data_IF_454789474253
#
_entry.id   IF_454789474253
#
_cell.length_a   1.000
_cell.length_b   1.000
_cell.length_c   1.000
_cell.angle_alpha   90.00
_cell.angle_beta   90.00
_cell.angle_gamma   90.00
#
_symmetry.space_group_name_H-M   'P 1'
#
loop_
_entity.id
_entity.type
_entity.pdbx_description
1 polymer ?
#
# COMPACT_ATOMS: atom_id res chain seq x y z
N UNK A 1 0.50 10.33 68.41
CA UNK A 1 0.83 8.71 67.54
C UNK A 1 1.77 8.00 68.12
N UNK A 2 1.04 7.22 68.91
CA UNK A 2 2.23 6.05 69.20
C UNK A 2 2.52 4.89 67.74
N UNK A 3 3.66 4.48 67.66
CA UNK A 3 4.06 3.91 66.53
C UNK A 3 4.44 2.61 67.15
N UNK A 4 3.72 0.98 67.19
CA UNK A 4 3.73 -0.41 67.84
C UNK A 4 5.16 -0.43 67.25
N UNK A 5 6.07 -0.90 67.51
CA UNK A 5 7.56 -1.29 66.67
C UNK A 5 7.50 -2.84 67.22
N UNK A 6 7.03 -4.08 66.90
CA UNK A 6 6.65 -5.40 66.91
C UNK A 6 7.80 -5.94 66.20
N UNK A 7 8.77 -6.60 66.73
CA UNK A 7 9.95 -7.70 65.60
C UNK A 7 8.92 -8.89 65.33
N UNK A 8 8.34 -9.79 65.53
CA UNK A 8 7.77 -10.60 65.28
C UNK A 8 6.65 -10.95 65.85
N UNK A 9 5.44 -10.78 65.31
CA UNK A 9 4.00 -10.66 65.12
C UNK A 9 3.55 -12.44 65.88
N UNK A 10 3.43 -13.38 66.46
CA UNK A 10 2.92 -14.67 66.96
C UNK A 10 1.31 -14.17 66.81
N UNK A 11 0.27 -14.69 65.34
CA UNK A 11 -0.61 -14.49 65.33
C UNK A 11 -1.34 -15.47 65.72
N UNK A 12 -1.92 -15.75 67.17
CA UNK A 12 -3.16 -16.42 67.50
C UNK A 12 -4.02 -16.28 67.08
N UNK A 13 -4.95 -15.01 67.13
CA UNK A 13 -6.30 -14.44 67.45
C UNK A 13 -6.71 -13.23 66.73
N UNK A 14 -5.65 -12.59 65.91
CA UNK A 14 -6.05 -11.17 65.33
C UNK A 14 -6.65 -11.13 64.89
N UNK A 15 -7.99 -10.38 64.75
CA UNK A 15 -8.88 -10.25 64.01
C UNK A 15 -8.78 -8.94 62.77
N UNK A 16 -8.52 -9.35 62.00
CA UNK A 16 -8.53 -7.64 60.93
C UNK A 16 -9.63 -7.64 60.62
N UNK A 17 -10.71 -6.70 61.22
CA UNK A 17 -12.18 -6.11 61.06
C UNK A 17 -11.85 -5.17 59.73
N UNK A 18 -12.33 -5.85 58.56
CA UNK A 18 -12.49 -4.82 57.18
C UNK A 18 -12.26 -5.72 55.99
N UNK A 19 -11.65 -6.87 56.04
CA UNK A 19 -11.52 -7.75 54.85
C UNK A 19 -11.29 -9.27 55.63
N UNK A 20 -12.42 -10.01 55.20
CA UNK A 20 -12.14 -11.27 55.60
C UNK A 20 -11.07 -12.23 54.35
N UNK A 21 -10.18 -11.63 53.71
CA UNK A 21 -9.30 -12.44 52.82
C UNK A 21 -8.59 -12.50 53.14
N UNK A 22 -8.54 -13.72 53.61
CA UNK A 22 -7.13 -14.92 53.98
C UNK A 22 -6.21 -14.93 51.87
N UNK A 23 -4.83 -13.68 52.06
CA UNK A 23 -3.97 -13.86 51.10
C UNK A 23 -3.24 -14.60 51.36
N UNK A 24 -3.51 -16.30 51.38
CA UNK A 24 -2.31 -17.18 51.86
C UNK A 24 -1.13 -17.73 50.96
N UNK A 25 -1.16 -16.84 49.77
CA UNK A 25 0.23 -16.39 49.05
C UNK A 25 0.78 -15.12 48.88
N UNK A 26 1.68 -14.67 49.07
CA UNK A 26 2.37 -13.43 48.57
C UNK A 26 1.87 -13.33 46.83
N UNK A 27 1.56 -11.52 46.86
CA UNK A 27 1.25 -10.98 45.28
C UNK A 27 1.92 -11.75 44.41
N UNK A 28 1.89 -11.90 43.01
CA UNK A 28 2.54 -11.90 42.11
C UNK A 28 3.74 -10.86 42.21
N UNK A 29 4.99 -11.45 41.81
CA UNK A 29 6.15 -9.70 41.77
C UNK A 29 6.40 -9.71 40.44
N UNK A 30 6.03 -10.79 39.33
CA UNK A 30 6.25 -10.24 38.19
C UNK A 30 5.09 -10.41 37.15
N UNK A 31 4.65 -9.99 35.95
CA UNK A 31 3.92 -10.67 35.04
C UNK A 31 3.69 -11.77 34.75
N UNK A 32 4.84 -12.68 35.11
CA UNK A 32 4.98 -14.25 34.61
C UNK A 32 4.32 -15.29 35.67
N UNK A 33 4.46 -14.57 36.71
CA UNK A 33 3.85 -14.93 38.17
C UNK A 33 2.33 -14.72 38.05
N UNK A 34 1.83 -13.87 37.29
CA UNK A 34 0.65 -14.00 37.23
C UNK A 34 -0.25 -14.49 35.73
N UNK A 35 0.47 -15.28 35.34
CA UNK A 35 0.21 -15.86 34.24
C UNK A 35 0.25 -17.32 34.44
N UNK A 36 -0.81 -17.79 34.34
CA UNK A 36 -1.18 -19.34 33.86
C UNK A 36 -1.12 -19.92 32.95
N UNK A 37 0.08 -20.59 32.44
CA UNK A 37 0.68 -20.95 31.31
C UNK A 37 1.99 -20.05 30.33
N UNK A 38 2.98 -20.61 29.59
CA UNK A 38 4.01 -19.65 28.98
C UNK A 38 3.42 -18.75 27.44
N UNK A 39 3.55 -17.43 27.99
CA UNK A 39 3.68 -16.92 26.68
C UNK A 39 4.65 -17.21 25.63
N UNK A 40 4.07 -17.21 24.23
CA UNK A 40 5.23 -18.03 23.15
C UNK A 40 4.34 -16.74 22.20
N UNK A 41 4.80 -16.28 21.19
CA UNK A 41 5.13 -14.91 20.02
C UNK A 41 3.53 -15.58 19.69
N UNK A 42 2.88 -14.34 19.01
CA UNK A 42 1.67 -13.96 18.51
C UNK A 42 -0.01 -14.09 19.41
N UNK A 43 0.86 -14.68 21.44
CA UNK A 43 -0.30 -14.39 22.12
C UNK A 43 -0.73 -13.02 22.66
N UNK A 44 -2.00 -12.94 22.66
CA UNK A 44 -2.28 -11.91 23.81
C UNK A 44 -2.32 -12.73 25.43
N UNK A 45 -2.14 -11.52 26.32
CA UNK A 45 -2.62 -11.89 27.82
C UNK A 45 -4.13 -12.04 27.80
N UNK A 46 -4.95 -12.58 28.22
CA UNK A 46 -6.39 -12.88 28.31
C UNK A 46 -7.23 -13.30 29.51
N UNK A 47 -7.79 -12.70 30.22
CA UNK A 47 -8.74 -12.90 31.70
C UNK A 47 -9.38 -14.18 31.12
N UNK A 48 -9.39 -15.23 31.45
CA UNK A 48 -10.52 -16.12 30.75
C UNK A 48 -11.59 -16.90 32.15
N UNK A 49 -11.88 -15.57 32.59
CA UNK A 49 -12.80 -15.84 34.05
C UNK A 49 -12.28 -16.66 35.32
N UNK A 50 -10.79 -16.60 35.41
CA UNK A 50 -10.29 -17.43 36.42
C UNK A 50 -8.66 -16.92 36.18
N UNK A 51 -8.35 -16.76 35.58
CA UNK A 51 -6.90 -16.34 35.13
C UNK A 51 -6.47 -15.72 34.10
N UNK A 52 -5.48 -14.86 33.93
CA UNK A 52 -4.77 -14.43 33.02
C UNK A 52 -3.62 -15.64 32.08
N UNK A 53 -4.51 -15.75 31.05
CA UNK A 53 -3.67 -17.14 30.34
C UNK A 53 -3.13 -16.17 28.63
N UNK A 54 -1.77 -16.91 28.69
CA UNK A 54 -1.83 -16.66 27.29
C UNK A 54 -2.60 -17.46 26.12
N UNK A 55 -3.68 -16.43 25.24
CA UNK A 55 -4.21 -17.34 24.15
C UNK A 55 -3.98 -16.33 23.15
N UNK A 56 -3.61 -17.16 21.61
CA UNK A 56 -3.69 -17.30 20.52
C UNK A 56 -4.64 -16.29 20.05
N UNK A 57 -4.34 -15.26 19.51
CA UNK A 57 -5.32 -14.53 18.86
C UNK A 57 -5.21 -14.10 17.19
N UNK A 58 -6.45 -14.81 17.09
CA UNK A 58 -6.44 -14.87 15.30
C UNK A 58 -6.90 -13.34 14.99
N UNK A 59 -6.85 -13.35 14.17
CA UNK A 59 -7.09 -11.86 12.81
C UNK A 59 -6.19 -10.64 13.46
N UNK A 60 -5.31 -10.74 14.05
CA UNK A 60 -4.35 -9.54 14.64
C UNK A 60 -3.75 -9.73 13.24
N UNK A 61 -3.39 -8.30 13.14
CA UNK A 61 -2.81 -7.56 11.49
C UNK A 61 -1.06 -7.89 12.38
N UNK A 62 0.15 -8.72 11.54
CA UNK A 62 1.51 -9.30 12.41
C UNK A 62 2.63 -8.51 11.68
N UNK A 63 1.87 -7.77 10.45
CA UNK A 63 2.81 -6.83 9.66
C UNK A 63 2.27 -6.15 8.28
N UNK A 64 3.13 -5.65 7.70
CA UNK A 64 2.80 -5.22 6.38
C UNK A 64 4.27 -4.90 5.37
N UNK A 65 4.07 -5.57 4.28
CA UNK A 65 4.85 -5.86 3.30
C UNK A 65 4.70 -4.95 2.21
N UNK A 66 5.54 -4.13 1.62
CA UNK A 66 5.25 -3.07 0.73
C UNK A 66 6.54 -2.98 -0.66
N UNK A 67 6.31 -3.42 -1.69
CA UNK A 67 6.75 -3.89 -2.90
C UNK A 67 6.58 -2.62 -3.86
N UNK A 68 7.30 -2.03 -3.99
CA UNK A 68 7.18 -0.99 -5.40
C UNK A 68 8.76 -0.43 -5.79
N UNK A 69 8.80 0.29 -6.12
CA UNK A 69 10.03 1.31 -6.66
C UNK A 69 9.75 2.98 -5.88
N UNK A 70 8.92 2.80 -5.49
CA UNK A 70 8.07 4.31 -4.86
C UNK A 70 8.38 4.59 -3.71
N UNK A 71 8.84 5.97 -3.35
CA UNK A 71 9.26 6.05 -1.93
C UNK A 71 8.30 6.73 -1.30
N UNK A 72 7.17 7.04 -1.86
CA UNK A 72 6.17 7.81 -1.25
C UNK A 72 6.63 9.05 -1.55
N UNK A 73 7.28 9.88 -1.48
CA UNK A 73 7.85 11.49 -1.75
C UNK A 73 6.74 11.71 -2.97
N UNK A 74 6.61 13.40 -3.10
CA UNK A 74 5.43 13.77 -3.69
C UNK A 74 5.98 13.96 -5.27
N UNK A 75 7.62 14.16 -5.35
CA UNK A 75 8.25 14.28 -6.20
C UNK A 75 9.15 13.07 -6.99
N UNK A 76 8.55 12.23 -6.89
CA UNK A 76 9.11 10.45 -6.94
C UNK A 76 8.61 10.33 -7.97
N UNK A 77 9.44 10.14 -9.54
CA UNK A 77 9.60 9.87 -10.66
C UNK A 77 10.12 8.30 -10.61
N UNK A 78 9.50 7.48 -10.57
CA UNK A 78 10.08 5.94 -10.42
C UNK A 78 8.95 5.05 -11.33
N UNK A 79 9.68 4.68 -12.37
CA UNK A 79 9.06 3.71 -13.54
C UNK A 79 9.71 2.23 -13.18
N UNK A 80 10.74 2.47 -12.67
CA UNK A 80 10.99 0.93 -12.42
C UNK A 80 10.64 -0.55 -11.78
N UNK A 81 10.74 -1.34 -12.88
CA UNK A 81 9.66 -2.90 -12.41
C UNK A 81 10.20 -3.69 -11.43
N UNK A 82 9.86 -4.57 -10.58
CA UNK A 82 10.94 -5.54 -9.59
C UNK A 82 10.06 -6.67 -9.38
N UNK A 83 10.77 -7.60 -9.18
CA UNK A 83 9.74 -8.91 -8.43
C UNK A 83 11.04 -9.87 -7.76
N UNK A 84 9.84 -10.36 -6.76
CA UNK A 84 10.73 -11.33 -5.48
C UNK A 84 9.67 -12.06 -4.99
N UNK A 85 9.72 -12.41 -3.62
CA UNK A 85 9.59 -13.54 -2.76
C UNK A 85 9.01 -13.00 -1.47
N UNK A 86 7.70 -13.01 -1.58
CA UNK A 86 7.19 -12.96 -0.21
C UNK A 86 6.94 -13.71 0.90
N UNK A 87 7.92 -13.98 1.94
CA UNK A 87 7.85 -15.66 2.64
C UNK A 87 6.80 -15.16 3.84
N UNK A 88 6.14 -16.35 4.33
CA UNK A 88 5.01 -16.42 5.03
C UNK A 88 5.31 -15.73 6.57
N UNK A 89 5.59 -15.09 7.20
CA UNK A 89 5.62 -14.82 8.98
C UNK A 89 5.18 -15.64 9.36
N UNK A 90 6.18 -15.63 10.95
CA UNK A 90 5.55 -17.24 11.76
C UNK A 90 4.44 -16.79 12.56
N UNK A 91 3.25 -17.41 12.47
CA UNK A 91 1.96 -17.50 13.00
C UNK A 91 1.04 -16.94 11.70
N UNK A 92 1.41 -16.49 10.84
CA UNK A 92 0.42 -16.23 9.70
C UNK A 92 -0.69 -17.42 9.49
N UNK A 93 -1.86 -16.96 9.40
CA UNK A 93 -2.56 -17.58 9.06
C UNK A 93 -3.52 -17.11 7.42
N UNK A 94 -3.66 -15.84 7.37
CA UNK A 94 -4.03 -15.03 6.16
C UNK A 94 -3.41 -14.13 5.72
N UNK A 95 -3.79 -13.47 4.21
CA UNK A 95 -3.17 -12.27 4.05
C UNK A 95 -4.17 -11.37 3.41
N UNK A 96 -4.45 -10.22 3.43
CA UNK A 96 -4.97 -8.64 2.84
C UNK A 96 -4.36 -8.23 1.56
N UNK A 97 -3.86 -8.60 0.19
CA UNK A 97 -2.92 -8.26 -0.59
C UNK A 97 -4.00 -7.19 -1.72
N UNK A 98 -3.52 -6.09 -1.81
CA UNK A 98 -3.42 -5.05 -2.77
C UNK A 98 -2.59 -4.93 -3.84
N UNK A 99 -2.69 -5.59 -5.30
CA UNK A 99 -1.79 -5.81 -6.54
C UNK A 99 -2.25 -4.59 -7.25
N UNK A 100 -1.75 -3.71 -7.28
CA UNK A 100 -1.95 -2.40 -8.38
C UNK A 100 -1.00 -2.75 -9.53
N UNK A 101 -1.21 -2.32 -10.95
CA UNK A 101 -0.44 -2.55 -12.49
C UNK A 101 0.51 -0.97 -12.19
N UNK A 102 1.53 -0.68 -13.39
CA UNK A 102 2.25 0.20 -13.73
C UNK A 102 1.32 1.32 -14.27
N UNK A 103 1.47 2.91 -14.33
CA UNK A 103 0.49 3.76 -15.07
C UNK A 103 1.34 3.61 -16.61
N UNK A 104 0.40 4.06 -17.35
CA UNK A 104 0.84 4.22 -18.44
C UNK A 104 1.17 5.74 -18.53
N UNK A 105 2.45 6.08 -19.63
CA UNK A 105 2.95 7.11 -20.04
C UNK A 105 1.76 7.95 -20.74
N UNK A 106 2.41 9.26 -20.88
CA UNK A 106 1.41 10.84 -21.34
C UNK A 106 2.19 10.37 -23.34
N UNK A 107 0.89 10.69 -23.94
CA UNK A 107 2.03 11.40 -25.61
C UNK A 107 1.45 13.00 -25.26
N UNK A 108 2.57 13.73 -25.80
CA UNK A 108 2.37 15.30 -26.47
C UNK A 108 2.95 15.42 -27.57
N UNK A 109 1.98 16.09 -28.71
CA UNK A 109 2.17 16.38 -29.85
C UNK A 109 2.49 18.28 -29.95
N UNK A 110 4.00 18.79 -29.95
CA UNK A 110 4.28 19.78 -30.20
C UNK A 110 3.28 20.42 -31.48
N UNK A 111 3.36 19.66 -32.28
CA UNK A 111 3.04 20.73 -33.43
C UNK A 111 1.62 20.38 -33.90
N UNK A 112 0.35 19.98 -33.22
CA UNK A 112 -0.99 19.72 -33.56
C UNK A 112 -1.72 20.54 -31.86
N UNK A 113 -0.77 20.83 -31.18
CA UNK A 113 -0.88 21.08 -29.67
C UNK A 113 -2.50 20.52 -28.76
N UNK A 114 -1.56 19.10 -28.64
CA UNK A 114 -2.62 17.94 -28.33
C UNK A 114 -1.51 17.08 -27.19
N UNK A 115 -2.73 16.59 -26.54
CA UNK A 115 -1.78 16.11 -25.13
C UNK A 115 -2.54 15.35 -25.11
N UNK A 116 -2.21 13.89 -24.15
CA UNK A 116 -3.13 12.91 -24.27
C UNK A 116 -2.67 12.53 -22.90
N UNK A 117 -3.34 12.22 -21.38
CA UNK A 117 -2.37 11.70 -20.46
C UNK A 117 -2.63 9.83 -20.67
N UNK A 118 -1.51 9.36 -19.48
CA UNK A 118 -1.92 7.56 -19.69
C UNK A 118 -3.13 6.95 -18.88
N UNK A 119 -3.88 6.34 -19.14
CA UNK A 119 -4.47 5.32 -18.01
C UNK A 119 -3.26 4.90 -16.91
N UNK A 120 -4.27 5.15 -15.16
CA UNK A 120 -3.44 4.34 -14.19
C UNK A 120 -4.36 2.77 -14.48
N UNK A 121 -3.08 1.78 -13.82
CA UNK A 121 -3.19 0.40 -13.50
C UNK A 121 -4.12 0.18 -12.60
N UNK A 122 -4.81 -0.97 -12.67
CA UNK A 122 -6.02 -2.26 -12.19
C UNK A 122 -5.78 -1.94 -11.07
N UNK A 123 -6.58 -2.33 -10.34
CA UNK A 123 -5.95 -3.01 -8.63
C UNK A 123 -7.24 -4.01 -8.21
N UNK A 124 -6.08 -5.25 -7.76
CA UNK A 124 -7.02 -6.13 -7.53
C UNK A 124 -6.89 -6.80 -5.80
N UNK A 125 -7.96 -6.50 -4.94
CA UNK A 125 -7.86 -6.88 -3.70
C UNK A 125 -8.16 -8.29 -3.31
N UNK A 126 -7.65 -8.90 -2.57
CA UNK A 126 -7.30 -10.36 -2.43
C UNK A 126 -7.21 -10.89 -0.48
N UNK A 127 -8.19 -10.88 -0.50
CA UNK A 127 -8.23 -12.23 1.14
C UNK A 127 -7.51 -13.70 0.99
N UNK A 128 -6.40 -13.73 1.38
CA UNK A 128 -6.14 -15.34 1.45
C UNK A 128 -5.78 -15.56 2.62
N UNK A 129 -6.06 -17.50 2.07
CA UNK A 129 -5.54 -18.59 3.26
C UNK A 129 -4.44 -18.73 2.87
N UNK A 130 -3.36 -18.16 3.66
CA UNK A 130 -1.84 -18.81 3.50
C UNK A 130 -1.43 -20.10 4.38
N UNK A 131 -2.17 -20.25 4.89
CA UNK A 131 -2.09 -21.90 6.12
C UNK A 131 -0.99 -22.93 5.70
N UNK A 132 -1.16 -23.42 4.15
CA UNK A 132 -0.33 -24.33 3.66
C UNK A 132 0.35 -23.46 2.53
N UNK A 133 1.08 -22.45 2.72
CA UNK A 133 1.87 -21.63 1.84
C UNK A 133 2.90 -21.28 2.72
N UNK A 134 4.32 -21.39 2.21
CA UNK A 134 5.21 -21.22 2.96
C UNK A 134 5.96 -19.67 2.07
N UNK A 135 6.03 -19.35 0.82
CA UNK A 135 5.52 -18.27 0.34
C UNK A 135 5.31 -17.90 -0.98
N UNK A 136 5.03 -16.82 -1.44
CA UNK A 136 4.74 -16.38 -2.97
C UNK A 136 5.68 -15.34 -3.91
N UNK A 137 5.54 -15.85 -5.16
CA UNK A 137 6.21 -14.42 -5.79
C UNK A 137 5.33 -13.59 -6.50
N UNK A 138 5.89 -12.23 -5.90
CA UNK A 138 5.40 -11.31 -6.41
C UNK A 138 6.15 -10.49 -7.50
N UNK A 139 5.36 -9.81 -8.55
CA UNK A 139 5.92 -8.32 -9.34
C UNK A 139 5.09 -7.66 -9.32
N UNK A 140 5.90 -5.88 -9.20
CA UNK A 140 5.29 -4.69 -9.42
C UNK A 140 6.06 -4.38 -10.72
N UNK A 141 4.86 -4.07 -11.50
CA UNK A 141 5.33 -3.10 -12.70
C UNK A 141 5.74 -2.14 -13.04
N UNK A 142 6.44 -2.09 -13.72
CA UNK A 142 7.22 -0.28 -13.83
C UNK A 142 5.99 0.38 -14.46
N UNK A 143 6.35 1.50 -14.57
CA UNK A 143 5.20 2.62 -14.74
C UNK A 143 5.79 2.85 -16.81
N UNK A 144 4.96 3.18 -17.23
CA UNK A 144 5.16 4.03 -18.74
C UNK A 144 5.67 4.95 -19.37
N UNK A 145 6.79 5.50 -20.29
CA UNK A 145 7.45 6.32 -20.32
C UNK A 145 6.14 7.55 -21.42
N UNK A 146 6.46 8.48 -21.27
CA UNK A 146 5.66 9.56 -22.52
C UNK A 146 6.81 9.42 -23.73
N UNK A 147 5.77 9.70 -24.71
CA UNK A 147 6.41 10.11 -25.56
C UNK A 147 5.81 11.51 -26.26
N UNK A 148 6.66 12.13 -26.64
CA UNK A 148 6.63 13.23 -27.44
C UNK A 148 6.68 13.14 -28.93
N UNK A 149 6.25 13.88 -29.90
CA UNK A 149 5.57 14.23 -31.46
C UNK A 149 6.44 12.85 -32.61
N UNK A 150 5.37 11.56 -31.90
CA UNK A 150 5.91 10.49 -31.82
C UNK A 150 4.48 9.60 -31.67
N UNK A 151 4.76 8.36 -31.66
CA UNK A 151 4.01 7.16 -31.19
C UNK A 151 3.04 7.45 -30.15
N UNK A 152 2.19 6.62 -29.46
CA UNK A 152 1.95 6.17 -28.53
C UNK A 152 2.41 6.57 -27.10
N UNK A 153 2.16 6.96 -26.09
CA UNK A 153 2.98 6.70 -24.81
C UNK A 153 3.15 4.92 -24.64
N UNK A 154 3.70 4.72 -23.75
CA UNK A 154 4.17 3.25 -23.23
C UNK A 154 3.25 3.15 -22.37
N UNK A 155 2.82 1.58 -22.46
CA UNK A 155 2.02 0.93 -21.69
C UNK A 155 2.86 0.58 -19.91
N UNK A 156 1.96 0.62 -18.89
CA UNK A 156 2.32 0.20 -17.87
C UNK A 156 2.75 -0.82 -17.58
N UNK A 157 3.32 -1.71 -16.71
CA UNK A 157 3.57 -3.05 -16.64
C UNK A 157 2.63 -3.66 -15.79
N UNK A 158 2.34 -4.75 -16.22
CA UNK A 158 1.55 -6.03 -14.86
C UNK A 158 2.06 -6.38 -13.56
N UNK A 159 1.30 -6.21 -12.36
CA UNK A 159 1.94 -6.51 -11.04
C UNK A 159 1.07 -7.46 -10.82
N UNK A 160 1.91 -8.43 -9.93
CA UNK A 160 0.92 -9.74 -9.65
C UNK A 160 1.72 -10.10 -8.32
N UNK A 161 0.46 -11.48 -7.65
CA UNK A 161 1.30 -11.98 -5.99
C UNK A 161 0.34 -13.87 -6.43
N UNK A 162 2.00 -14.22 -7.16
CA UNK A 162 1.35 -15.55 -7.65
C UNK A 162 0.40 -15.44 -8.61
N UNK A 163 -0.26 -17.01 -7.99
CA UNK A 163 -1.37 -17.11 -9.22
C UNK A 163 -3.02 -16.45 -8.54
N UNK A 164 -2.50 -15.80 -7.70
CA UNK A 164 -3.49 -15.31 -6.43
C UNK A 164 -4.56 -14.25 -7.47
N UNK A 165 -3.42 -13.32 -7.74
CA UNK A 165 -4.28 -12.25 -8.50
C UNK A 165 -3.43 -11.32 -9.17
N UNK A 166 -3.82 -10.45 -9.84
CA UNK A 166 -3.13 -9.98 -11.26
C UNK A 166 -3.90 -8.78 -11.63
N UNK A 167 -2.94 -7.77 -11.86
CA UNK A 167 -3.52 -6.50 -11.82
C UNK A 167 -2.45 -5.55 -13.12
N UNK A 168 -3.09 -5.30 -14.08
CA UNK A 168 -2.47 -4.53 -15.73
C UNK A 168 -2.18 -3.94 -15.81
N UNK A 169 -1.13 -2.82 -15.92
CA UNK A 169 -0.81 -1.66 -16.43
C UNK A 169 -1.95 -1.12 -17.45
N UNK A 170 -2.02 0.37 -16.51
CA UNK A 170 -2.22 1.36 -17.72
C UNK A 170 -2.07 1.58 -19.05
N UNK A 171 -2.77 1.89 -19.74
CA UNK A 171 -2.10 1.79 -20.87
C UNK A 171 -1.62 3.66 -21.36
N UNK A 172 -0.88 4.00 -22.60
CA UNK A 172 -0.30 5.18 -22.45
C UNK A 172 -1.31 6.36 -22.89
N UNK A 173 -0.93 7.54 -23.48
CA UNK A 173 -2.42 8.15 -24.39
C UNK A 173 -1.95 8.14 -25.70
N UNK A 174 -2.84 8.75 -26.46
CA UNK A 174 -2.89 8.59 -27.64
C UNK A 174 -3.80 9.97 -28.63
N UNK A 175 -2.48 10.99 -29.05
CA UNK A 175 -2.65 12.21 -29.43
C UNK A 175 -3.26 12.14 -30.68
N UNK A 176 -3.11 10.95 -31.75
CA UNK A 176 -3.34 10.81 -33.13
C UNK A 176 -4.73 9.61 -33.43
N UNK A 177 -5.23 9.39 -34.49
CA UNK A 177 -6.57 8.43 -34.46
C UNK A 177 -6.47 7.24 -33.13
N UNK A 178 -6.92 7.39 -32.08
CA UNK A 178 -8.20 7.33 -31.92
C UNK A 178 -8.57 9.14 -31.37
N UNK A 179 -7.60 9.91 -31.15
CA UNK A 179 -7.77 10.97 -30.54
C UNK A 179 -7.67 10.74 -28.69
N UNK A 180 -7.12 10.13 -27.82
CA UNK A 180 -7.50 9.94 -26.61
C UNK A 180 -6.91 9.85 -25.45
N UNK A 181 -7.06 9.62 -24.43
CA UNK A 181 -6.21 9.52 -23.33
C UNK A 181 -5.97 8.01 -23.55
N UNK A 182 -4.68 7.55 -22.42
CA UNK A 182 -4.97 6.50 -21.64
C UNK A 182 -6.12 5.58 -21.73
N UNK A 183 -6.39 4.07 -21.91
CA UNK A 183 -7.02 3.52 -21.08
C UNK A 183 -6.57 2.87 -19.84
N UNK A 184 -7.06 3.12 -18.50
CA UNK A 184 -6.82 2.27 -17.17
C UNK A 184 -6.69 0.66 -17.38
N UNK A 185 -6.07 0.15 -16.61
CA UNK A 185 -5.57 -0.60 -16.91
C UNK A 185 -6.62 -1.82 -16.10
N UNK A 186 -6.74 -3.15 -16.47
CA UNK A 186 -7.64 -3.99 -15.94
C UNK A 186 -7.11 -4.96 -14.49
N UNK A 187 -7.81 -5.44 -14.04
CA UNK A 187 -7.54 -6.10 -12.40
C UNK A 187 -8.55 -8.01 -12.66
N UNK A 188 -7.85 -8.78 -12.41
CA UNK A 188 -8.14 -10.35 -12.05
C UNK A 188 -7.75 -10.81 -10.74
N UNK A 189 -8.80 -11.77 -10.65
CA UNK A 189 -8.48 -12.84 -9.72
C UNK A 189 -8.26 -12.63 -8.00
N UNK A 190 -8.59 -11.04 -7.85
CA UNK A 190 -9.16 -10.43 -6.84
C UNK A 190 -10.30 -10.65 -6.07
N UNK A 191 -10.77 -10.54 -4.57
CA UNK A 191 -12.17 -10.57 -4.12
C UNK A 191 -12.39 -9.53 -5.10
N UNK A 192 -12.10 -8.44 -5.21
CA UNK A 192 -12.48 -6.93 -5.52
C UNK A 192 -11.67 -6.51 -6.90
N UNK A 193 -12.21 -6.25 -7.85
CA UNK A 193 -11.43 -6.02 -9.48
C UNK A 193 -11.16 -4.37 -9.52
N UNK A 194 -10.50 -3.28 -9.63
CA UNK A 194 -11.07 -2.40 -9.88
C UNK A 194 -10.02 -2.09 -11.64
N UNK A 195 -10.93 -1.64 -12.23
CA UNK A 195 -10.45 -0.72 -13.24
C UNK A 195 -9.46 0.63 -12.98
N UNK A 196 -8.50 0.62 -13.61
CA UNK A 196 -7.58 2.26 -13.61
C UNK A 196 -8.64 3.29 -14.12
N UNK A 197 -8.59 4.42 -13.98
CA UNK A 197 -8.79 5.33 -14.55
C UNK A 197 -8.48 5.64 -15.99
N UNK A 198 -8.86 6.11 -17.20
CA UNK A 198 -8.45 6.99 -18.15
C UNK A 198 -7.58 7.61 -17.90
N UNK A 199 -6.95 8.11 -19.22
CA UNK A 199 -6.44 9.80 -19.04
C UNK A 199 -6.97 10.22 -19.68
N UNK A 200 -6.67 11.76 -19.84
CA UNK A 200 -7.80 12.67 -20.53
C UNK A 200 -6.80 12.94 -21.53
N UNK A 201 -7.98 13.75 -22.94
CA UNK A 201 -6.95 14.29 -24.00
C UNK A 201 -7.03 15.94 -23.97
N UNK A 202 -6.70 16.34 -25.15
CA UNK A 202 -6.40 17.65 -24.94
C UNK A 202 -6.28 18.27 -26.20
N UNK A 203 -7.34 19.50 -26.85
CA UNK A 203 -6.57 19.64 -28.44
C UNK A 203 -6.74 21.63 -28.19
N UNK A 204 -5.93 22.34 -28.41
CA UNK A 204 -5.49 23.40 -28.20
C UNK A 204 -4.44 23.88 -27.04
N UNK A 205 -4.40 24.92 -27.29
CA UNK A 205 -3.23 25.54 -26.14
C UNK A 205 -3.73 25.44 -24.45
N UNK A 206 -4.68 26.08 -24.90
CA UNK A 206 -5.79 26.48 -23.20
C UNK A 206 -6.23 25.67 -22.79
N UNK A 207 -5.58 24.20 -22.80
CA UNK A 207 -6.31 23.08 -22.17
C UNK A 207 -5.38 22.37 -21.45
N UNK A 208 -4.93 22.05 -20.01
CA UNK A 208 -4.36 21.13 -19.87
C UNK A 208 -4.91 19.35 -19.51
N UNK A 209 -4.88 18.47 -19.28
CA UNK A 209 -5.80 17.44 -19.28
C UNK A 209 -4.99 16.50 -18.35
N UNK A 210 -5.61 16.03 -16.95
CA UNK A 210 -5.38 14.60 -15.93
C UNK A 210 -4.98 13.45 -17.17
N UNK A 211 -4.00 13.26 -15.92
CA UNK A 211 -3.72 11.09 -16.23
C UNK A 211 -4.79 10.70 -15.51
N UNK A 212 -5.11 9.01 -15.76
CA UNK A 212 -5.86 8.32 -15.19
C UNK A 212 -5.20 7.97 -13.41
N UNK A 213 -6.24 7.84 -12.57
CA UNK A 213 -5.97 7.27 -11.26
C UNK A 213 -5.96 6.27 -11.28
N UNK A 214 -5.16 5.38 -10.17
CA UNK A 214 -5.36 4.83 -9.67
C UNK A 214 -5.74 4.12 -7.97
N UNK A 215 -5.72 3.19 -7.81
CA UNK A 215 -6.43 3.82 -6.41
C UNK A 215 -5.64 4.36 -5.60
N UNK A 216 -4.28 4.53 -5.62
CA UNK A 216 -3.45 5.23 -4.56
C UNK A 216 -3.52 6.57 -5.27
N UNK A 217 -3.50 6.66 -6.29
CA UNK A 217 -2.94 8.05 -6.93
C UNK A 217 -3.59 9.07 -8.29
N UNK A 218 -4.04 10.05 -8.35
CA UNK A 218 -4.03 10.34 -9.40
C UNK A 218 -2.97 12.34 -9.64
N UNK A 219 -2.26 11.78 -10.67
CA UNK A 219 -1.36 13.37 -10.55
C UNK A 219 -2.45 14.15 -11.49
N UNK A 220 -1.51 15.74 -11.22
CA UNK A 220 -1.89 16.48 -11.44
C UNK A 220 -2.06 16.89 -12.98
N UNK A 221 -2.16 18.46 -13.33
CA UNK A 221 -1.54 18.62 -14.54
C UNK A 221 -0.89 19.97 -14.59
N UNK A 222 -0.09 20.64 -15.42
CA UNK A 222 0.54 22.01 -14.90
C UNK A 222 0.47 23.07 -16.46
N UNK A 223 -0.11 23.90 -16.21
CA UNK A 223 0.12 25.22 -17.01
C UNK A 223 1.00 25.95 -17.21
N UNK A 224 1.54 26.88 -17.83
CA UNK A 224 2.52 28.09 -17.66
C UNK A 224 3.40 28.11 -16.57
N UNK A 225 4.29 27.52 -16.01
CA UNK A 225 4.82 27.44 -14.51
C UNK A 225 6.00 28.43 -14.32
N UNK A 226 6.30 28.97 -13.75
CA UNK A 226 7.36 30.17 -13.05
C UNK A 226 8.11 29.54 -11.76
N UNK A 227 7.97 28.16 -11.08
CA UNK A 227 8.44 27.61 -10.36
C UNK A 227 9.11 26.25 -10.23
N UNK A 228 9.01 25.90 -11.28
CA UNK A 228 9.69 24.53 -11.39
C UNK A 228 9.23 23.08 -10.57
N UNK A 229 7.71 23.33 -10.65
CA UNK A 229 7.59 22.18 -9.98
C UNK A 229 6.58 20.87 -10.87
N UNK A 230 7.15 20.64 -11.68
CA UNK A 230 6.18 19.31 -13.28
C UNK A 230 6.24 18.44 -12.55
N UNK A 231 6.88 18.24 -11.58
CA UNK A 231 6.64 16.78 -11.05
C UNK A 231 5.57 16.24 -10.75
N UNK A 232 4.49 17.28 -10.29
CA UNK A 232 3.06 16.59 -10.57
C UNK A 232 1.89 15.93 -11.63
N UNK A 233 2.49 16.13 -12.59
CA UNK A 233 2.50 15.89 -13.67
C UNK A 233 2.34 14.09 -14.20
N UNK A 234 3.89 13.46 -12.95
CA UNK A 234 4.09 11.92 -12.82
C UNK A 234 3.29 11.40 -12.51
N UNK A 235 3.07 10.10 -13.00
CA UNK A 235 2.35 9.32 -11.84
C UNK A 235 3.25 8.69 -11.14
N UNK A 236 2.28 8.12 -9.92
CA UNK A 236 2.46 7.36 -8.79
C UNK A 236 1.61 6.38 -8.62
N UNK A 237 2.35 5.30 -7.82
CA UNK A 237 1.83 4.01 -7.30
C UNK A 237 0.49 3.67 -8.44
N UNK A 238 0.71 3.45 -9.62
CA UNK A 238 0.51 3.11 -10.38
C UNK A 238 -0.46 3.51 -11.12
N UNK A 239 -0.68 5.17 -10.89
CA UNK A 239 -1.39 6.26 -11.94
C UNK A 239 -0.32 6.67 -12.80
N UNK A 240 -1.40 6.97 -14.19
CA UNK A 240 -0.92 7.37 -14.73
C UNK A 240 0.04 8.64 -15.24
N UNK A 241 0.47 9.02 -16.49
CA UNK A 241 1.32 9.90 -16.21
C UNK A 241 0.47 11.42 -16.70
N UNK A 242 0.78 12.45 -16.54
CA UNK A 242 0.00 13.63 -17.12
C UNK A 242 0.89 14.46 -17.95
N UNK A 243 -0.33 15.46 -18.56
CA UNK A 243 0.61 16.88 -19.52
C UNK A 243 0.84 17.95 -19.05
N UNK A 244 1.67 18.56 -19.45
CA UNK A 244 1.64 20.38 -19.45
C UNK A 244 1.87 20.53 -20.44
N UNK A 245 1.63 22.19 -20.66
CA UNK A 245 1.63 22.98 -22.14
C UNK A 245 2.29 22.96 -22.91
N UNK A 246 2.49 23.01 -23.60
CA UNK A 246 3.27 22.31 -24.93
C UNK A 246 4.25 23.38 -25.16
N UNK A 247 4.35 24.54 -24.41
CA UNK A 247 5.65 25.33 -24.34
C UNK A 247 6.81 25.48 -23.73
N UNK A 248 6.46 24.20 -22.36
CA UNK A 248 7.24 24.25 -21.37
C UNK A 248 8.49 23.28 -21.55
N UNK A 249 9.49 23.77 -22.15
CA UNK A 249 10.97 23.05 -22.39
C UNK A 249 11.54 22.40 -21.04
N UNK A 250 11.62 20.91 -21.65
CA UNK A 250 12.37 19.55 -21.31
C UNK A 250 11.42 19.49 -19.75
N UNK A 251 11.15 20.21 -18.56
CA UNK A 251 10.73 20.15 -17.54
C UNK A 251 9.49 19.11 -17.41
N UNK A 252 8.23 19.39 -18.12
CA UNK A 252 6.73 19.00 -17.72
C UNK A 252 6.77 17.47 -18.47
N UNK A 253 7.79 17.61 -19.74
CA UNK A 253 7.59 16.51 -20.62
C UNK A 253 8.55 15.35 -19.85
N UNK A 254 9.53 15.40 -19.57
CA UNK A 254 10.21 14.61 -18.28
C UNK A 254 9.09 13.25 -17.10
N UNK A 255 8.08 14.61 -16.90
CA UNK A 255 7.60 14.10 -15.40
C UNK A 255 6.34 13.78 -16.34
N UNK A 256 6.02 13.44 -17.86
CA UNK A 256 4.74 12.59 -18.15
C UNK A 256 4.73 11.51 -18.21
N UNK A 257 5.59 10.76 -17.58
CA UNK A 257 5.22 9.20 -17.36
C UNK A 257 4.66 8.75 -16.05
N UNK A 258 3.84 7.22 -16.75
CA UNK A 258 3.42 6.66 -15.86
C UNK A 258 3.90 5.81 -14.08
N UNK A 259 3.48 5.78 -13.30
CA UNK A 259 3.69 5.35 -12.10
C UNK A 259 4.07 3.99 -11.87
N UNK A 260 5.41 3.66 -11.36
CA UNK A 260 5.26 2.28 -10.85
C UNK A 260 4.38 1.70 -10.28
N UNK A 261 3.86 0.38 -10.29
CA UNK A 261 2.56 -0.24 -9.68
C UNK A 261 3.28 -0.67 -8.41
N UNK A 262 2.53 -0.80 -7.87
CA UNK A 262 2.97 -1.56 -6.36
C UNK A 262 2.10 -3.14 -5.74
N UNK A 263 2.77 -3.90 -5.07
CA UNK A 263 2.16 -4.99 -4.22
C UNK A 263 2.05 -5.20 -2.80
N UNK A 264 1.25 -4.65 -2.26
CA UNK A 264 1.04 -4.48 -0.62
C UNK A 264 0.48 -5.74 0.05
N UNK A 265 0.67 -6.30 1.21
CA UNK A 265 0.85 -7.29 1.64
C UNK A 265 0.64 -6.83 3.27
N UNK A 266 -0.73 -7.10 3.33
CA UNK A 266 -0.66 -7.06 5.13
C UNK A 266 -1.25 -8.89 5.59
N UNK A 267 -0.18 -9.10 7.22
CA UNK A 267 0.07 -10.15 7.00
C UNK A 267 -0.88 -10.54 8.32
N UNK A 268 -1.86 -11.09 8.91
CA UNK A 268 -2.57 -12.02 9.78
C UNK A 268 -2.27 -13.26 10.31
N UNK A 269 -2.45 -13.22 11.92
CA UNK A 269 -3.03 -14.61 12.49
C UNK A 269 -3.69 -14.94 12.09
#
# INVERSE_FOLDING_TARGET
MSQLNVGTLNVGTTTFTGDSSTLNSAPASSLTEMLTGTPSTNHSIMWNGSAWVPQLMTGRLLGVNVYTSQDGTWNSNSTSSGSGTWTKPSGCSNVLVYVTGGGGGARINDNSYRGAGGGGGGTAIKWIDVSAVSSVSYTYGGGGDYSRNGGRGSTGGTSSFGSYCTANGGQGGQTDNPYQGGPGGNASGGDINLPGGGGEMAHGADREGGAGSSFWHKPGSSHHYANNQEQITHGQWGSGGGYGYYSQNDYAYNNSRGGAGCVIVYNYS
#
